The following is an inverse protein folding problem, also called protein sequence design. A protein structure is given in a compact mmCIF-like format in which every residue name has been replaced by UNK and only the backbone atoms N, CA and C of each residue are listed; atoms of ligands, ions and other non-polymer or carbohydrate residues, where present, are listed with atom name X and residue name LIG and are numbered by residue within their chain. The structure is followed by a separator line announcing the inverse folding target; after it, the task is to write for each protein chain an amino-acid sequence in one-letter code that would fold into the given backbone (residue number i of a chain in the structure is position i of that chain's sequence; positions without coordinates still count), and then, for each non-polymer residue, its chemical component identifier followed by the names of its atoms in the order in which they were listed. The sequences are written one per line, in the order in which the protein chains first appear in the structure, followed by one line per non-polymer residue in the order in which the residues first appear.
data_IF_949377255234
#
_entry.id   IF_949377255234
#
_cell.length_a   1.000
_cell.length_b   1.000
_cell.length_c   1.000
_cell.angle_alpha   90.00
_cell.angle_beta   90.00
_cell.angle_gamma   90.00
#
_symmetry.space_group_name_H-M   'P 1'
#
loop_
_entity.id
_entity.type
_entity.pdbx_description
1 polymer ?
#
# COMPACT_ATOMS: atom_id res chain seq x y z
N UNK A 1 17.17 13.06 -13.77
CA UNK A 1 15.67 13.34 -13.96
C UNK A 1 15.88 14.03 -15.56
N UNK A 2 15.14 13.59 -16.70
CA UNK A 2 15.58 14.24 -18.21
C UNK A 2 14.34 15.51 -18.08
N UNK A 3 14.90 16.83 -18.80
CA UNK A 3 14.00 17.78 -18.83
C UNK A 3 13.64 18.22 -18.10
N UNK A 4 14.23 18.32 -16.83
CA UNK A 4 14.02 19.24 -15.23
C UNK A 4 14.86 19.88 -14.74
N UNK A 5 15.36 20.72 -15.39
CA UNK A 5 16.28 21.93 -15.33
C UNK A 5 15.21 23.06 -13.98
N UNK A 6 16.43 23.68 -13.30
CA UNK A 6 15.90 24.80 -12.28
C UNK A 6 14.68 25.63 -12.86
N UNK A 7 15.28 26.00 -13.91
CA UNK A 7 14.16 26.69 -14.90
C UNK A 7 12.53 26.14 -14.80
N UNK A 8 12.65 24.94 -15.30
CA UNK A 8 11.50 24.35 -15.69
C UNK A 8 10.68 24.16 -14.39
N UNK A 9 11.52 23.52 -13.12
CA UNK A 9 11.21 23.49 -11.92
C UNK A 9 10.39 25.00 -11.31
N UNK A 10 11.46 25.85 -11.30
CA UNK A 10 10.94 27.22 -11.21
C UNK A 10 9.70 27.35 -11.55
N UNK A 11 9.26 27.26 -12.69
CA UNK A 11 7.97 27.63 -13.31
C UNK A 11 7.13 26.56 -13.34
N UNK A 12 7.42 25.25 -13.07
CA UNK A 12 6.04 24.37 -12.60
C UNK A 12 5.93 24.90 -11.43
N UNK A 13 6.69 24.97 -10.05
CA UNK A 13 5.76 25.38 -9.15
C UNK A 13 5.75 26.92 -9.06
N UNK A 14 5.84 27.57 -9.92
CA UNK A 14 5.42 29.29 -9.29
C UNK A 14 6.49 29.84 -8.59
N UNK A 15 7.84 29.38 -8.78
CA UNK A 15 8.76 29.50 -7.49
C UNK A 15 9.64 30.78 -8.25
N UNK A 16 10.51 31.74 -7.75
CA UNK A 16 11.34 32.87 -8.14
C UNK A 16 12.64 31.97 -7.53
N UNK A 17 13.14 32.23 -8.99
CA UNK A 17 14.91 31.23 -8.80
C UNK A 17 15.95 32.58 -8.02
N UNK A 18 16.88 32.02 -7.10
CA UNK A 18 17.89 33.39 -7.03
C UNK A 18 18.97 31.96 -7.29
N UNK A 19 20.21 32.81 -7.99
CA UNK A 19 21.24 31.60 -8.41
C UNK A 19 21.69 32.61 -9.52
N UNK A 20 23.00 31.79 -10.36
CA UNK A 20 23.28 32.34 -11.65
C UNK A 20 22.93 31.42 -12.52
N UNK A 21 23.13 32.32 -13.80
CA UNK A 21 22.22 31.95 -14.94
C UNK A 21 23.04 30.23 -15.53
N UNK A 22 24.43 30.11 -15.19
CA UNK A 22 24.80 28.71 -15.48
C UNK A 22 23.91 27.82 -15.05
N UNK A 23 23.79 27.79 -13.51
CA UNK A 23 22.90 26.83 -13.12
C UNK A 23 21.35 26.14 -13.15
N UNK A 24 20.97 27.72 -13.71
CA UNK A 24 19.47 28.24 -14.20
C UNK A 24 19.21 26.76 -15.42
N UNK A 25 20.08 26.73 -15.72
CA UNK A 25 19.68 25.77 -16.93
C UNK A 25 20.09 24.23 -16.97
N UNK A 26 20.94 23.90 -15.56
CA UNK A 26 21.46 22.73 -15.09
C UNK A 26 20.21 22.04 -15.25
N UNK A 27 19.84 20.55 -14.83
CA UNK A 27 19.49 19.19 -14.90
C UNK A 27 19.34 19.02 -13.47
N UNK A 28 18.55 18.54 -12.52
CA UNK A 28 18.90 18.08 -11.46
C UNK A 28 18.52 16.59 -11.67
N UNK A 29 19.45 15.75 -10.78
CA UNK A 29 19.40 14.05 -11.06
C UNK A 29 18.41 13.76 -9.98
N UNK A 30 17.85 13.97 -9.26
CA UNK A 30 16.78 13.64 -8.16
C UNK A 30 16.09 14.76 -7.62
N UNK A 31 15.03 14.44 -7.01
CA UNK A 31 14.39 15.45 -5.73
C UNK A 31 14.38 14.84 -4.10
N UNK A 32 14.89 15.44 -3.22
CA UNK A 32 15.00 14.74 -2.14
C UNK A 32 14.98 15.61 -1.21
N UNK A 33 13.69 14.84 -0.06
CA UNK A 33 13.41 15.71 1.12
C UNK A 33 14.12 15.67 2.52
N UNK A 34 14.74 14.36 2.33
CA UNK A 34 15.47 14.13 3.58
C UNK A 34 17.07 14.41 3.61
N UNK A 35 17.47 15.40 4.35
CA UNK A 35 18.71 15.79 3.84
C UNK A 35 19.81 14.65 4.20
N UNK A 36 19.85 13.54 4.78
CA UNK A 36 20.67 12.40 4.79
C UNK A 36 21.30 11.24 3.52
N UNK A 37 19.77 12.15 2.12
CA UNK A 37 19.94 11.05 0.96
C UNK A 37 20.10 12.28 0.20
N UNK A 38 20.84 13.09 0.86
CA UNK A 38 21.61 14.22 -0.48
C UNK A 38 22.65 13.45 -1.69
N UNK A 39 21.70 13.56 -2.94
CA UNK A 39 23.11 12.93 -3.96
C UNK A 39 23.47 14.07 -4.49
N UNK A 40 24.99 13.68 -5.08
CA UNK A 40 25.04 15.57 -6.57
C UNK A 40 24.42 15.60 -7.47
N UNK A 41 24.12 16.71 -7.78
CA UNK A 41 22.84 17.51 -8.30
C UNK A 41 21.77 16.88 -8.17
N UNK A 42 21.40 16.68 -6.89
CA UNK A 42 19.78 16.94 -6.39
C UNK A 42 19.08 18.43 -5.86
N UNK A 43 18.04 17.92 -6.03
CA UNK A 43 16.60 19.33 -5.69
C UNK A 43 16.87 18.90 -4.39
N UNK A 44 16.96 19.59 -3.36
CA UNK A 44 16.51 19.66 -1.79
C UNK A 44 15.25 20.08 -1.54
N UNK A 45 14.19 19.80 -1.15
CA UNK A 45 12.97 20.40 -0.63
C UNK A 45 12.91 20.33 0.50
N UNK A 46 12.80 21.48 0.86
CA UNK A 46 12.92 22.05 2.27
C UNK A 46 11.31 22.04 3.19
N UNK A 47 10.66 20.80 3.53
CA UNK A 47 9.55 20.77 4.14
C UNK A 47 9.52 20.68 5.62
N UNK A 48 8.80 21.58 6.21
CA UNK A 48 8.55 21.38 7.91
C UNK A 48 7.73 20.56 8.25
N UNK A 49 8.48 19.46 9.12
CA UNK A 49 7.94 18.15 9.58
C UNK A 49 7.70 18.78 10.96
N UNK A 50 6.67 18.22 11.37
CA UNK A 50 6.37 17.68 12.96
C UNK A 50 7.33 18.48 13.87
N UNK A 51 8.48 18.02 14.00
CA UNK A 51 9.47 17.61 14.95
C UNK A 51 10.19 18.52 14.59
N UNK A 52 10.61 18.45 13.33
CA UNK A 52 12.10 19.50 12.38
C UNK A 52 12.22 20.08 11.39
N UNK A 53 12.29 21.24 10.80
CA UNK A 53 12.42 21.96 9.86
C UNK A 53 13.66 22.11 8.85
N UNK A 54 12.95 21.56 8.13
CA UNK A 54 13.87 21.06 6.45
C UNK A 54 14.75 22.15 6.18
N UNK A 55 14.42 23.42 6.67
CA UNK A 55 15.07 24.60 6.19
C UNK A 55 17.09 24.77 7.22
N UNK A 56 16.61 24.29 8.29
CA UNK A 56 17.89 24.60 8.68
C UNK A 56 19.19 23.74 8.20
N UNK A 57 18.53 22.56 7.21
CA UNK A 57 19.26 21.37 6.16
C UNK A 57 20.29 22.10 5.15
N UNK A 58 19.31 23.15 4.54
CA UNK A 58 19.94 23.89 3.30
C UNK A 58 21.14 23.93 3.12
N UNK A 59 21.69 24.53 4.26
CA UNK A 59 23.31 24.92 4.15
C UNK A 59 24.00 23.36 3.84
N UNK A 60 23.73 22.57 4.42
CA UNK A 60 24.27 20.95 4.72
C UNK A 60 24.29 20.31 3.34
N UNK A 61 22.77 20.49 3.05
CA UNK A 61 22.62 19.86 1.81
C UNK A 61 23.60 20.31 0.89
N UNK A 62 23.55 22.09 0.45
CA UNK A 62 24.40 22.03 -0.84
C UNK A 62 26.05 21.92 -0.26
N UNK A 63 26.65 21.50 0.62
CA UNK A 63 27.74 21.44 0.71
C UNK A 63 27.97 19.54 0.45
N UNK A 64 26.70 19.33 0.95
CA UNK A 64 26.85 17.51 0.39
C UNK A 64 26.24 16.99 -0.76
N UNK A 65 26.71 18.56 -1.47
CA UNK A 65 26.25 17.77 -3.30
C UNK A 65 25.10 18.49 -4.43
N UNK A 66 23.35 18.33 -3.16
CA UNK A 66 22.93 19.30 -3.84
C UNK A 66 22.97 20.32 -4.86
N UNK A 67 22.54 20.39 -6.01
CA UNK A 67 22.32 21.98 -7.16
C UNK A 67 21.59 23.03 -6.65
N UNK A 68 20.51 22.67 -5.71
CA UNK A 68 19.32 23.70 -5.68
C UNK A 68 18.34 22.92 -4.49
N UNK A 69 18.08 24.12 -3.71
CA UNK A 69 16.86 24.07 -2.75
C UNK A 69 15.75 24.93 -3.03
N UNK A 70 14.42 24.07 -2.43
CA UNK A 70 13.56 24.68 -2.82
C UNK A 70 13.04 25.43 -0.57
N UNK A 71 12.98 26.63 -0.49
CA UNK A 71 12.77 27.16 0.74
C UNK A 71 11.77 28.29 0.74
N UNK A 72 11.00 28.34 1.59
CA UNK A 72 10.14 28.85 2.17
C UNK A 72 10.47 30.48 2.18
N UNK A 73 11.56 30.13 3.06
CA UNK A 73 11.77 31.82 3.64
C UNK A 73 13.57 32.46 2.34
N UNK A 74 13.18 33.64 2.24
CA UNK A 74 14.34 34.45 1.68
C UNK A 74 15.68 34.31 2.28
N UNK A 75 16.72 33.64 1.55
CA UNK A 75 17.82 33.36 2.06
C UNK A 75 18.66 34.62 1.92
N UNK A 76 18.98 35.09 2.69
CA UNK A 76 20.35 36.75 2.55
C UNK A 76 21.42 35.92 2.44
N UNK A 77 22.33 36.61 1.38
CA UNK A 77 23.89 36.20 0.91
C UNK A 77 23.94 34.95 0.49
N UNK A 78 22.96 34.08 0.29
CA UNK A 78 23.00 33.25 -0.56
C UNK A 78 24.32 32.95 -1.67
N UNK A 79 25.44 32.03 -1.62
CA UNK A 79 26.16 31.79 -2.80
C UNK A 79 26.11 31.09 -3.15
N UNK A 80 24.67 29.69 -3.28
CA UNK A 80 24.55 28.83 -4.05
C UNK A 80 22.67 29.19 -4.33
N UNK A 81 22.61 28.47 -5.71
CA UNK A 81 21.12 28.08 -6.00
C UNK A 81 20.36 27.70 -5.21
N UNK A 82 19.17 28.82 -4.94
CA UNK A 82 17.50 27.87 -4.25
C UNK A 82 16.34 28.67 -4.91
N UNK A 83 15.09 28.06 -5.06
CA UNK A 83 14.28 28.54 -5.40
C UNK A 83 13.11 29.09 -4.41
N UNK A 84 12.81 30.04 -4.29
CA UNK A 84 11.79 30.75 -2.73
C UNK A 84 10.29 30.10 -3.36
N UNK A 85 9.72 30.02 -2.77
CA UNK A 85 8.14 29.00 -3.13
C UNK A 85 7.67 29.83 -1.82
N UNK A 86 6.24 29.80 -2.12
CA UNK A 86 5.44 30.27 -0.72
C UNK A 86 4.89 28.37 0.38
N UNK A 87 5.20 27.28 -0.84
CA UNK A 87 4.91 26.07 0.17
C UNK A 87 5.55 25.27 -0.44
N UNK A 88 6.70 24.77 0.09
CA UNK A 88 7.36 23.28 -0.61
C UNK A 88 6.56 22.56 -0.64
N UNK A 89 5.62 22.32 -0.01
CA UNK A 89 4.73 20.94 0.14
C UNK A 89 4.22 21.10 -1.06
N UNK A 90 3.61 22.16 -1.49
CA UNK A 90 2.86 22.37 -2.46
C UNK A 90 3.39 22.28 -3.93
N UNK A 91 4.51 23.39 -3.75
CA UNK A 91 5.99 23.39 -4.73
C UNK A 91 6.24 21.51 -5.08
N UNK A 92 6.23 20.50 -4.04
CA UNK A 92 6.68 19.26 -4.21
C UNK A 92 5.37 18.78 -5.36
N UNK A 93 4.52 18.56 -5.06
CA UNK A 93 3.25 18.20 -6.01
C UNK A 93 3.02 18.89 -7.37
N UNK A 94 3.36 19.90 -7.14
CA UNK A 94 3.49 20.82 -8.86
C UNK A 94 4.16 20.38 -9.45
N UNK A 95 5.49 20.02 -9.17
CA UNK A 95 6.59 19.58 -9.67
C UNK A 95 6.41 18.46 -9.99
N UNK A 96 6.10 17.72 -9.26
CA UNK A 96 5.86 15.77 -9.71
C UNK A 96 4.89 16.24 -10.50
N UNK A 97 3.46 17.07 -10.41
CA UNK A 97 2.76 17.10 -12.01
C UNK A 97 3.16 17.18 -13.24
N UNK A 98 3.90 18.35 -13.38
CA UNK A 98 5.10 18.84 -14.17
C UNK A 98 5.41 17.39 -14.31
N UNK A 99 6.62 16.98 -14.28
CA UNK A 99 7.65 15.82 -14.07
C UNK A 99 6.74 14.73 -14.98
N UNK A 100 5.80 14.44 -14.75
CA UNK A 100 4.23 13.11 -14.86
C UNK A 100 4.02 13.28 -16.64
N UNK A 101 3.65 14.81 -16.26
CA UNK A 101 2.95 15.18 -17.68
C UNK A 101 4.09 15.42 -18.87
N UNK A 102 5.48 15.12 -18.23
CA UNK A 102 6.59 15.09 -19.36
C UNK A 102 6.89 13.84 -19.82
N UNK A 103 6.56 12.56 -19.15
CA UNK A 103 6.49 11.14 -19.25
C UNK A 103 5.33 10.48 -20.18
N UNK A 104 5.95 9.81 -21.40
CA UNK A 104 5.38 8.94 -22.03
C UNK A 104 5.09 7.75 -21.65
N UNK A 105 4.63 7.36 -20.19
CA UNK A 105 3.96 5.66 -20.10
C UNK A 105 2.79 5.73 -19.73
N UNK A 106 2.43 4.61 -19.40
CA UNK A 106 1.28 4.01 -18.90
C UNK A 106 0.88 3.79 -17.28
N UNK A 107 0.30 4.65 -16.75
CA UNK A 107 0.15 4.28 -15.13
C UNK A 107 -1.51 3.75 -14.41
N UNK A 108 -1.15 3.01 -13.74
CA UNK A 108 -2.06 2.21 -12.95
C UNK A 108 -2.34 2.64 -11.74
N UNK A 109 -3.39 3.33 -11.66
CA UNK A 109 -3.82 3.80 -9.79
C UNK A 109 -4.40 2.93 -9.29
N UNK A 110 -4.00 2.32 -7.89
CA UNK A 110 -4.87 1.72 -6.87
C UNK A 110 -5.16 2.35 -5.99
N UNK A 111 -6.43 1.91 -5.54
CA UNK A 111 -6.81 2.17 -3.99
C UNK A 111 -7.77 1.53 -3.79
N UNK A 112 -8.63 1.71 -2.21
CA UNK A 112 -9.15 1.17 -1.63
C UNK A 112 -8.95 0.66 -0.23
N UNK A 113 -10.07 0.47 0.73
CA UNK A 113 -10.12 0.54 2.07
C UNK A 113 -8.80 -0.46 2.61
N UNK A 114 -8.75 -1.89 1.68
CA UNK A 114 -7.74 -2.70 2.09
C UNK A 114 -7.25 -3.56 1.27
N UNK A 115 -5.77 -4.07 1.15
CA UNK A 115 -5.37 -5.06 -0.07
C UNK A 115 -4.90 -3.70 -1.02
N UNK A 116 -4.90 -2.59 -0.79
CA UNK A 116 -3.94 -1.69 -1.85
C UNK A 116 -2.54 -2.26 -2.15
N UNK A 117 -1.77 -2.48 -0.94
CA UNK A 117 -0.15 -2.73 -1.35
C UNK A 117 -0.26 -4.45 -2.35
N UNK A 118 -1.10 -5.13 -1.48
CA UNK A 118 -1.30 -6.37 -2.18
C UNK A 118 -1.66 -6.92 -3.82
N UNK A 119 -2.44 -5.89 -3.66
CA UNK A 119 -3.21 -6.21 -5.48
C UNK A 119 -2.33 -5.05 -5.78
N UNK A 120 -1.71 -3.92 -5.87
CA UNK A 120 -0.43 -3.09 -6.20
C UNK A 120 0.95 -3.86 -6.92
N UNK A 121 1.39 -5.08 -5.55
CA UNK A 121 2.21 -5.77 -6.26
C UNK A 121 1.78 -6.91 -7.15
N UNK A 122 0.64 -7.54 -6.86
CA UNK A 122 0.01 -8.74 -8.03
C UNK A 122 0.05 -7.97 -9.60
N UNK A 123 -0.31 -6.56 -9.85
CA UNK A 123 -0.56 -5.92 -10.86
C UNK A 123 0.62 -5.92 -11.10
N UNK A 124 1.78 -5.31 -10.56
CA UNK A 124 3.20 -4.86 -10.76
C UNK A 124 3.47 -6.37 -11.75
N UNK A 125 3.71 -7.47 -10.45
CA UNK A 125 3.85 -8.71 -10.65
C UNK A 125 3.67 -9.28 -12.41
N UNK A 126 2.27 -9.12 -12.51
CA UNK A 126 1.51 -9.56 -13.74
C UNK A 126 2.25 -8.48 -15.14
N UNK A 127 2.32 -7.52 -14.85
CA UNK A 127 2.74 -6.53 -16.05
C UNK A 127 4.34 -6.32 -16.37
N UNK A 128 5.27 -6.91 -15.33
CA UNK A 128 6.49 -6.60 -15.34
C UNK A 128 6.90 -8.18 -16.23
N UNK A 129 5.68 -9.19 -16.42
CA UNK A 129 6.15 -10.11 -17.58
C UNK A 129 6.14 -9.72 -19.17
N UNK A 130 6.08 -8.38 -19.36
CA UNK A 130 5.71 -7.60 -20.27
C UNK A 130 6.47 -6.24 -20.42
N UNK A 131 6.59 -5.81 -19.63
CA UNK A 131 6.73 -4.28 -19.44
C UNK A 131 7.91 -3.83 -18.39
N UNK A 132 8.44 -2.99 -18.41
CA UNK A 132 9.61 -2.31 -17.72
C UNK A 132 8.58 -1.69 -16.72
N UNK A 133 8.38 -2.29 -15.43
CA UNK A 133 7.66 -1.62 -14.32
C UNK A 133 7.76 -0.79 -13.01
N UNK A 134 7.75 0.45 -12.74
CA UNK A 134 8.09 1.10 -11.07
C UNK A 134 6.74 0.70 -10.80
N UNK A 135 6.96 0.58 -9.95
CA UNK A 135 5.78 0.41 -8.67
C UNK A 135 6.37 1.43 -7.36
N UNK A 136 5.28 2.22 -6.65
CA UNK A 136 4.59 2.58 -5.36
C UNK A 136 5.72 1.67 -4.85
N UNK A 137 7.07 2.01 -3.71
CA UNK A 137 7.62 1.31 -2.55
C UNK A 137 6.69 1.51 -1.43
N UNK A 138 7.23 0.49 -0.50
CA UNK A 138 6.71 0.87 1.03
C UNK A 138 5.31 1.53 1.19
N UNK A 139 5.16 2.74 1.42
CA UNK A 139 3.93 3.17 1.97
C UNK A 139 4.10 5.07 1.35
N UNK A 140 5.01 5.18 0.14
CA UNK A 140 5.04 6.23 -0.39
C UNK A 140 3.27 6.57 -1.18
N UNK A 141 2.12 6.51 -0.77
CA UNK A 141 0.97 6.83 -1.60
C UNK A 141 0.17 7.62 -0.94
N UNK A 142 0.27 8.62 -0.27
CA UNK A 142 0.27 10.01 0.41
C UNK A 142 0.78 11.08 -0.56
N UNK A 143 -0.15 12.12 -0.17
CA UNK A 143 0.65 13.59 -0.74
C UNK A 143 2.02 13.87 -0.71
N UNK A 144 2.84 13.28 0.32
CA UNK A 144 4.61 13.58 -0.40
C UNK A 144 5.03 12.16 -1.08
N UNK A 145 4.71 11.03 -0.61
CA UNK A 145 4.92 9.78 -1.08
C UNK A 145 4.87 9.36 -2.58
N UNK A 146 3.90 9.82 -3.13
CA UNK A 146 3.33 9.73 -4.50
C UNK A 146 4.52 10.70 -4.70
N UNK A 147 4.26 11.86 -5.14
CA UNK A 147 5.27 13.02 -5.69
C UNK A 147 7.00 12.03 -5.64
N UNK A 148 7.50 11.97 -4.44
CA UNK A 148 8.49 10.76 -4.53
C UNK A 148 8.76 9.84 -5.32
N UNK A 149 7.54 9.11 -5.56
CA UNK A 149 7.32 7.80 -6.25
C UNK A 149 7.87 8.38 -7.84
N UNK A 150 6.92 9.46 -8.24
CA UNK A 150 7.02 9.89 -9.74
C UNK A 150 8.33 10.36 -9.98
N UNK A 151 8.97 10.80 -8.91
CA UNK A 151 10.33 11.23 -9.14
C UNK A 151 11.24 10.27 -9.40
N UNK A 152 10.93 9.11 -9.14
CA UNK A 152 11.74 7.71 -9.32
C UNK A 152 11.42 6.80 -10.55
N UNK A 153 10.34 7.95 -11.47
CA UNK A 153 10.47 7.16 -12.78
C UNK A 153 11.58 7.88 -14.20
N UNK A 154 11.62 6.92 -15.02
CA UNK A 154 12.80 7.02 -16.05
C UNK A 154 12.33 6.45 -16.95
N UNK A 155 13.35 7.02 -18.03
CA UNK A 155 12.98 6.79 -19.62
C UNK A 155 12.50 5.46 -19.66
N UNK A 156 13.07 4.24 -19.46
CA UNK A 156 12.97 3.50 -19.53
C UNK A 156 11.57 2.18 -19.08
N UNK A 157 11.07 3.06 -17.67
CA UNK A 157 9.93 3.02 -17.28
C UNK A 157 8.61 2.65 -18.67
N UNK A 158 8.10 1.73 -18.37
CA UNK A 158 6.46 1.68 -19.56
C UNK A 158 5.54 1.83 -18.77
N UNK A 159 5.47 1.57 -17.61
CA UNK A 159 4.71 1.33 -16.82
C UNK A 159 4.65 2.05 -15.50
N UNK A 160 4.23 2.41 -14.95
CA UNK A 160 3.86 2.96 -13.83
C UNK A 160 2.79 2.37 -12.62
N UNK A 161 3.08 1.52 -11.46
CA UNK A 161 1.74 1.29 -11.17
C UNK A 161 1.71 1.75 -9.60
N UNK A 162 1.10 2.93 -9.33
CA UNK A 162 0.95 3.65 -8.00
C UNK A 162 -0.56 3.50 -7.53
N UNK A 163 0.09 3.35 -6.02
CA UNK A 163 -0.68 3.03 -4.87
C UNK A 163 -1.12 4.31 -4.22
N UNK A 164 -2.72 4.62 -4.19
CA UNK A 164 -3.17 5.67 -4.01
C UNK A 164 -4.28 5.96 -2.42
N UNK A 165 -3.13 6.76 -1.46
CA UNK A 165 -3.97 6.49 -0.02
C UNK A 165 -3.91 7.20 0.36
N UNK A 166 -5.49 7.59 0.71
CA UNK A 166 -6.40 8.91 1.84
C UNK A 166 -6.55 8.50 2.95
N UNK A 167 -7.19 9.49 3.81
CA UNK A 167 -7.68 9.90 4.89
C UNK A 167 -8.67 10.38 4.88
N UNK A 168 -9.08 11.46 4.52
CA UNK A 168 -9.45 12.58 4.23
C UNK A 168 -10.14 12.78 2.64
N UNK A 169 -11.41 13.39 2.36
CA UNK A 169 -12.05 14.09 1.71
C UNK A 169 -10.95 14.87 0.57
N UNK A 170 -10.92 15.01 -0.71
CA UNK A 170 -10.04 15.99 -1.56
C UNK A 170 -8.82 15.57 -1.62
N UNK A 171 -8.49 14.40 -0.68
CA UNK A 171 -6.61 14.35 -0.89
C UNK A 171 -6.42 13.15 -2.38
N UNK A 172 -7.93 12.46 -2.72
CA UNK A 172 -7.55 11.98 -3.60
C UNK A 172 -7.66 12.69 -5.28
N UNK A 173 -8.54 13.86 -4.49
CA UNK A 173 -8.61 14.16 -5.83
C UNK A 173 -6.57 15.27 -6.20
N UNK A 174 -6.72 15.77 -5.12
CA UNK A 174 -4.75 15.90 -5.33
C UNK A 174 -4.10 14.76 -6.09
N UNK A 175 -4.05 13.68 -5.80
CA UNK A 175 -3.59 12.34 -5.48
C UNK A 175 -4.02 12.17 -7.27
N UNK A 176 -5.15 12.07 -7.60
CA UNK A 176 -5.20 11.64 -9.09
C UNK A 176 -4.44 12.75 -10.17
N UNK A 177 -4.98 14.10 -9.81
CA UNK A 177 -4.34 15.04 -10.41
C UNK A 177 -2.66 14.99 -10.62
N UNK A 178 -2.05 14.69 -9.59
CA UNK A 178 -0.67 14.17 -10.05
C UNK A 178 0.03 13.30 -10.78
N UNK A 179 -1.05 11.68 -10.38
CA UNK A 179 -0.96 10.88 -10.61
C UNK A 179 -1.21 10.19 -12.47
N UNK A 180 -2.41 11.04 -12.69
CA UNK A 180 -2.96 10.84 -14.01
C UNK A 180 -3.00 9.89 -15.12
N UNK A 181 -3.87 8.73 -14.17
CA UNK A 181 -3.88 7.04 -14.15
C UNK A 181 -4.44 6.74 -15.36
N UNK A 182 -4.00 5.89 -16.18
CA UNK A 182 -4.51 5.08 -17.49
C UNK A 182 -5.92 4.66 -17.40
N UNK A 183 -5.31 3.67 -15.98
CA UNK A 183 -6.26 2.47 -15.81
C UNK A 183 -6.48 2.67 -13.53
N UNK A 184 -7.75 2.82 -13.28
CA UNK A 184 -8.09 3.31 -11.97
C UNK A 184 -8.79 1.97 -11.88
N UNK A 185 -7.63 1.24 -10.67
CA UNK A 185 -8.67 -0.07 -9.84
C UNK A 185 -8.70 0.27 -8.51
N UNK A 186 -10.13 0.00 -8.02
CA UNK A 186 -10.60 0.14 -6.38
C UNK A 186 -10.91 -1.36 -6.22
N UNK A 187 -9.85 -1.60 -4.87
CA UNK A 187 -10.07 -2.58 -4.72
C UNK A 187 -11.45 -3.70 -3.08
N UNK A 188 -11.27 -2.19 -2.42
CA UNK A 188 -13.25 -2.21 -1.89
C UNK A 188 -13.20 -1.33 -1.23
N UNK A 189 -14.61 -0.98 -0.59
CA UNK A 189 -15.14 0.03 0.28
C UNK A 189 -15.47 -0.32 1.59
N UNK A 190 -14.37 -0.96 2.67
CA UNK A 190 -14.25 -1.19 4.01
C UNK A 190 -14.64 0.31 4.76
N UNK A 191 -14.45 -0.20 6.13
CA UNK A 191 -14.62 0.90 7.07
C UNK A 191 -12.98 1.83 7.69
N UNK A 192 -12.20 1.58 6.73
CA UNK A 192 -10.90 2.19 6.95
C UNK A 192 -11.22 3.76 6.75
N UNK A 193 -10.67 4.54 7.80
CA UNK A 193 -10.77 6.59 7.88
C UNK A 193 -12.14 6.77 8.23
N UNK A 194 -13.15 5.82 8.81
CA UNK A 194 -14.03 6.02 9.25
C UNK A 194 -14.83 7.29 9.81
N UNK A 195 -13.52 7.53 10.80
CA UNK A 195 -13.81 9.04 11.21
C UNK A 195 -13.78 10.35 10.31
N UNK A 196 -12.66 10.44 9.78
CA UNK A 196 -12.78 11.09 8.84
C UNK A 196 -13.66 11.11 7.77
N UNK A 197 -14.04 10.24 7.12
CA UNK A 197 -14.89 9.95 5.53
C UNK A 197 -16.12 9.87 6.03
N UNK A 198 -16.80 10.00 7.47
CA UNK A 198 -18.23 9.37 7.97
C UNK A 198 -19.02 7.91 7.39
N UNK A 199 -18.65 8.04 6.40
CA UNK A 199 -19.68 6.49 6.16
C UNK A 199 -18.59 5.77 4.80
N UNK A 200 -19.57 4.68 4.75
CA UNK A 200 -18.66 3.89 3.30
C UNK A 200 -19.12 4.65 2.23
N UNK A 201 -20.69 5.44 2.32
CA UNK A 201 -20.93 6.27 0.87
C UNK A 201 -19.89 6.97 0.76
N UNK A 202 -19.13 7.55 1.71
CA UNK A 202 -18.48 9.25 1.99
C UNK A 202 -16.84 8.31 1.70
N UNK A 203 -16.46 7.16 1.94
CA UNK A 203 -15.46 6.39 1.45
C UNK A 203 -15.51 6.54 -0.01
N UNK A 204 -16.82 5.70 -0.34
CA UNK A 204 -16.79 5.33 -1.71
C UNK A 204 -16.76 6.35 -2.57
N UNK A 205 -17.17 8.07 -2.09
CA UNK A 205 -17.19 8.92 -2.75
C UNK A 205 -15.68 9.92 -3.22
N UNK A 206 -14.98 9.49 -1.63
CA UNK A 206 -13.59 10.24 -1.97
C UNK A 206 -12.74 9.17 -2.68
N UNK A 207 -13.09 7.66 -2.62
CA UNK A 207 -12.01 7.12 -3.58
C UNK A 207 -12.08 7.15 -4.97
N UNK A 208 -13.31 7.65 -5.29
CA UNK A 208 -13.71 7.48 -6.83
C UNK A 208 -13.75 8.74 -7.31
N UNK A 209 -12.93 9.87 -6.66
CA UNK A 209 -12.01 11.16 -7.29
C UNK A 209 -11.15 10.70 -7.91
N UNK A 210 -10.39 9.20 -7.82
CA UNK A 210 -9.38 9.02 -8.72
C UNK A 210 -9.62 8.93 -10.06
N UNK A 211 -10.52 9.21 -10.58
CA UNK A 211 -11.47 9.59 -12.15
C UNK A 211 -11.31 10.22 -12.52
N UNK A 212 -11.13 11.49 -11.67
CA UNK A 212 -11.21 13.14 -12.06
C UNK A 212 -10.59 13.31 -13.04
N UNK A 213 -9.01 12.65 -12.91
CA UNK A 213 -7.99 13.12 -14.02
C UNK A 213 -7.12 11.65 -14.82
N UNK A 214 -8.14 10.43 -14.91
CA UNK A 214 -8.23 9.69 -15.29
C UNK A 214 -7.59 10.60 -16.97
N UNK A 215 -6.98 9.33 -17.55
CA UNK A 215 -7.02 9.13 -19.19
C UNK A 215 -8.41 8.90 -19.49
N UNK A 216 -8.93 9.81 -20.95
CA UNK A 216 -10.35 9.69 -21.11
C UNK A 216 -10.66 8.36 -22.51
N UNK A 217 -9.53 7.65 -22.45
CA UNK A 217 -9.19 6.61 -23.37
C UNK A 217 -9.14 5.34 -22.59
N UNK A 218 -9.11 5.58 -21.13
CA UNK A 218 -9.06 4.82 -19.49
C UNK A 218 -9.35 4.01 -19.80
N UNK A 219 -9.14 2.55 -18.66
CA UNK A 219 -10.31 1.64 -17.79
C UNK A 219 -10.33 1.76 -16.49
N UNK A 220 -11.48 1.62 -16.08
CA UNK A 220 -11.92 1.68 -14.24
C UNK A 220 -12.19 -0.06 -14.36
N UNK A 221 -11.30 -0.52 -13.22
CA UNK A 221 -11.34 -1.92 -12.83
C UNK A 221 -12.09 -1.88 -11.42
N UNK A 222 -13.10 -2.31 -11.17
CA UNK A 222 -13.34 -2.40 -9.87
C UNK A 222 -13.94 -3.77 -9.49
N UNK A 223 -13.95 -3.97 -7.80
CA UNK A 223 -14.47 -5.52 -7.04
C UNK A 223 -15.74 -5.28 -7.47
N UNK A 224 -16.30 -5.96 -8.02
CA UNK A 224 -17.85 -6.14 -8.21
C UNK A 224 -18.37 -6.72 -6.96
N UNK A 225 -18.28 -7.44 -6.49
CA UNK A 225 -18.40 -8.23 -5.38
C UNK A 225 -18.66 -7.38 -4.08
N UNK A 226 -18.06 -6.10 -3.94
CA UNK A 226 -17.94 -5.08 -3.31
C UNK A 226 -19.41 -4.24 -3.49
N UNK A 227 -20.51 -4.65 -2.67
CA UNK A 227 -21.71 -3.86 -2.08
C UNK A 227 -21.83 -2.47 -2.94
N UNK A 228 -20.93 -1.26 -2.65
CA UNK A 228 -20.54 0.00 -2.93
C UNK A 228 -20.07 -0.04 -4.57
N UNK A 229 -18.86 -0.76 -4.76
CA UNK A 229 -18.15 -0.47 -5.95
C UNK A 229 -19.24 -1.11 -7.67
N UNK A 230 -20.43 -2.07 -6.60
CA UNK A 230 -21.09 -2.74 -7.74
C UNK A 230 -21.88 -1.76 -8.27
N UNK A 231 -22.40 -0.41 -7.23
CA UNK A 231 -23.16 0.62 -7.99
C UNK A 231 -22.62 1.69 -8.96
N UNK A 232 -21.03 1.43 -8.76
CA UNK A 232 -20.27 2.78 -9.28
C UNK A 232 -21.27 2.91 -10.98
N UNK A 233 -21.76 3.93 -11.59
CA UNK A 233 -22.07 4.21 -12.65
C UNK A 233 -20.57 4.76 -13.85
N UNK A 234 -20.59 4.61 -14.91
CA UNK A 234 -19.73 5.19 -15.94
C UNK A 234 -19.25 6.53 -15.41
N UNK A 235 -18.01 6.94 -15.73
CA UNK A 235 -16.99 8.44 -15.24
C UNK A 235 -16.47 8.48 -16.51
N UNK A 236 -16.70 9.93 -16.81
CA UNK A 236 -16.16 10.21 -17.93
C UNK A 236 -16.17 9.58 -19.50
N UNK A 237 -17.73 9.20 -19.60
CA UNK A 237 -17.77 8.36 -20.58
C UNK A 237 -17.40 6.78 -20.33
N UNK A 238 -16.73 6.59 -19.41
CA UNK A 238 -15.84 5.15 -19.38
C UNK A 238 -16.71 4.38 -18.58
N UNK A 239 -17.04 3.02 -18.79
CA UNK A 239 -18.43 2.03 -18.12
C UNK A 239 -16.75 1.26 -17.54
N UNK A 240 -17.31 1.02 -15.99
CA UNK A 240 -16.80 0.14 -15.38
C UNK A 240 -16.55 -1.16 -16.06
N UNK A 241 -15.88 -1.72 -15.75
CA UNK A 241 -15.31 -3.21 -15.52
C UNK A 241 -14.86 -3.77 -14.95
N UNK A 242 -15.76 -4.96 -14.23
CA UNK A 242 -16.04 -5.44 -13.12
C UNK A 242 -15.21 -7.13 -13.20
N UNK A 243 -14.94 -7.16 -11.53
CA UNK A 243 -14.39 -8.17 -11.01
C UNK A 243 -14.44 -8.90 -9.82
N UNK A 244 -14.65 -10.30 -9.68
CA UNK A 244 -15.20 -11.37 -8.55
C UNK A 244 -14.93 -12.55 -8.86
N UNK A 245 -15.99 -13.09 -7.80
CA UNK A 245 -15.65 -14.66 -7.40
C UNK A 245 -17.50 -15.26 -8.35
N UNK A 246 -18.28 -13.96 -8.88
CA UNK A 246 -19.27 -13.98 -8.89
C UNK A 246 -18.97 -14.01 -10.30
N UNK A 247 -19.79 -15.08 -11.58
CA UNK A 247 -19.93 -15.47 -12.68
C UNK A 247 -20.44 -14.57 -13.17
N UNK A 248 -21.25 -13.58 -12.91
CA UNK A 248 -21.38 -12.26 -13.98
C UNK A 248 -20.73 -11.05 -13.85
N UNK A 249 -19.35 -11.40 -13.00
CA UNK A 249 -18.41 -10.32 -13.68
C UNK A 249 -17.68 -10.82 -15.01
N UNK A 250 -17.02 -9.37 -15.30
CA UNK A 250 -16.46 -9.70 -16.53
C UNK A 250 -14.96 -10.51 -17.01
N UNK A 251 -14.47 -10.54 -15.36
CA UNK A 251 -13.55 -11.39 -14.65
C UNK A 251 -13.35 -12.05 -14.03
N UNK A 252 -13.81 -13.21 -13.64
CA UNK A 252 -14.22 -14.05 -12.74
C UNK A 252 -13.12 -15.15 -12.42
N UNK A 253 -13.45 -15.83 -10.84
CA UNK A 253 -12.32 -17.03 -10.29
C UNK A 253 -13.46 -18.17 -9.97
N UNK A 254 -13.14 -18.91 -10.46
CA UNK A 254 -13.80 -20.30 -9.99
C UNK A 254 -13.24 -21.78 -9.34
N UNK A 255 -13.76 -22.82 -9.14
CA UNK A 255 -12.83 -23.77 -8.50
C UNK A 255 -11.97 -23.13 -7.55
N UNK A 256 -11.45 -22.56 -6.69
CA UNK A 256 -10.93 -21.80 -5.75
C UNK A 256 -10.85 -22.98 -5.12
N UNK A 257 -9.26 -23.64 -4.75
CA UNK A 257 -8.82 -24.56 -4.20
C UNK A 257 -7.74 -23.90 -3.26
N UNK A 258 -7.94 -23.97 -1.48
CA UNK A 258 -6.47 -23.75 -1.07
C UNK A 258 -5.70 -25.11 -1.07
N UNK A 259 -4.27 -24.57 -0.84
CA UNK A 259 -3.71 -25.78 -0.86
C UNK A 259 -2.60 -25.12 0.79
N UNK A 260 -3.65 -25.17 1.65
CA UNK A 260 -3.09 -24.65 2.83
C UNK A 260 -2.44 -23.20 3.24
N UNK A 261 -0.84 -23.44 3.64
CA UNK A 261 -0.15 -22.30 3.58
C UNK A 261 0.37 -21.95 2.21
N UNK A 262 0.64 -23.43 1.39
CA UNK A 262 1.20 -22.75 0.02
C UNK A 262 0.21 -22.21 -0.73
N UNK A 263 -0.85 -21.41 -0.55
CA UNK A 263 -1.26 -20.19 -1.34
C UNK A 263 -2.71 -21.12 -1.85
N UNK A 264 -2.57 -20.73 -3.19
CA UNK A 264 -4.35 -20.92 -4.04
C UNK A 264 -4.47 -21.41 -5.11
N UNK A 265 -4.79 -22.26 -5.76
CA UNK A 265 -5.70 -22.48 -7.13
C UNK A 265 -6.41 -22.10 -7.55
N UNK A 266 -6.52 -21.31 -8.92
CA UNK A 266 -8.38 -20.97 -8.97
C UNK A 266 -8.02 -21.16 -10.48
N UNK A 267 -9.11 -20.91 -10.95
CA UNK A 267 -9.46 -20.92 -12.72
C UNK A 267 -10.49 -20.04 -12.37
N UNK A 268 -9.18 -19.24 -13.62
CA UNK A 268 -9.54 -17.53 -14.09
C UNK A 268 -10.45 -17.56 -15.25
N UNK A 269 -11.65 -16.81 -15.40
CA UNK A 269 -12.45 -16.74 -16.76
C UNK A 269 -11.94 -14.96 -17.33
N UNK A 270 -12.26 -14.76 -18.40
CA UNK A 270 -11.48 -13.45 -19.05
C UNK A 270 -12.71 -13.38 -19.96
N UNK A 271 -13.38 -12.33 -20.77
CA UNK A 271 -14.07 -12.27 -21.47
C UNK A 271 -14.05 -13.28 -23.14
N UNK A 272 -12.77 -13.89 -23.26
CA UNK A 272 -12.02 -14.29 -24.41
C UNK A 272 -11.57 -15.66 -24.04
N UNK A 273 -10.74 -16.20 -22.70
CA UNK A 273 -10.29 -17.28 -22.44
C UNK A 273 -10.88 -17.72 -21.13
N UNK A 274 -10.04 -18.48 -20.68
CA UNK A 274 -10.31 -19.35 -19.31
C UNK A 274 -8.92 -20.51 -19.17
N UNK A 275 -8.16 -19.86 -17.99
CA UNK A 275 -7.11 -20.55 -17.61
C UNK A 275 -7.24 -20.48 -16.30
N UNK A 276 -6.03 -22.02 -15.59
CA UNK A 276 -5.66 -22.17 -14.14
C UNK A 276 -4.30 -21.39 -13.85
N UNK A 277 -3.99 -20.55 -12.73
CA UNK A 277 -2.96 -20.46 -12.05
C UNK A 277 -3.01 -20.48 -10.49
N UNK A 278 -1.99 -20.77 -10.19
CA UNK A 278 -1.10 -20.87 -8.40
C UNK A 278 -0.90 -19.82 -8.21
N UNK A 279 -1.63 -19.18 -7.01
CA UNK A 279 -1.15 -17.78 -6.40
C UNK A 279 0.03 -18.41 -4.75
N UNK A 280 1.09 -18.58 -4.85
CA UNK A 280 1.64 -18.44 -3.77
C UNK A 280 1.40 -18.27 -2.44
N UNK A 281 1.20 -16.83 -2.81
CA UNK A 281 0.12 -16.66 -1.44
C UNK A 281 -0.73 -16.79 -0.77
N UNK A 282 -1.26 -17.43 0.08
CA UNK A 282 -2.28 -17.95 0.86
C UNK A 282 -3.35 -16.98 1.16
N UNK A 283 -4.52 -17.51 0.91
CA UNK A 283 -6.01 -16.53 1.21
C UNK A 283 -6.82 -16.36 0.10
N UNK A 284 -7.95 -16.43 0.16
CA UNK A 284 -8.74 -16.48 -0.89
C UNK A 284 -9.04 -14.87 -1.22
N UNK A 285 -8.34 -13.78 -0.75
CA UNK A 285 -8.46 -12.34 -0.89
C UNK A 285 -7.53 -12.29 -2.30
N UNK A 286 -5.93 -13.00 -2.06
CA UNK A 286 -5.13 -13.58 -3.40
C UNK A 286 -5.66 -13.57 -4.85
N UNK A 287 -7.12 -14.23 -4.80
CA UNK A 287 -7.64 -14.57 -5.93
C UNK A 287 -8.20 -13.01 -6.66
N UNK A 288 -8.89 -12.16 -5.79
CA UNK A 288 -9.42 -11.19 -5.90
C UNK A 288 -8.34 -10.25 -6.59
N UNK A 289 -7.34 -10.18 -5.86
CA UNK A 289 -5.51 -9.26 -6.42
C UNK A 289 -5.27 -9.71 -7.40
N UNK A 290 -5.40 -11.29 -7.57
CA UNK A 290 -5.11 -11.91 -9.19
C UNK A 290 -5.86 -11.39 -10.31
N UNK A 291 -7.49 -11.36 -10.13
CA UNK A 291 -8.28 -11.31 -11.10
C UNK A 291 -7.63 -9.39 -11.31
N UNK A 292 -7.68 -8.77 -10.27
CA UNK A 292 -7.39 -6.59 -10.64
C UNK A 292 -5.93 -7.08 -11.83
N UNK A 293 -5.00 -7.65 -11.31
CA UNK A 293 -4.15 -7.94 -11.95
C UNK A 293 -4.52 -8.69 -13.74
N UNK A 294 -5.16 -9.36 -13.78
CA UNK A 294 -5.84 -9.97 -14.96
C UNK A 294 -6.54 -9.21 -15.85
N UNK A 295 -7.48 -8.05 -15.23
CA UNK A 295 -8.08 -7.04 -15.41
C UNK A 295 -7.34 -6.08 -16.25
N UNK A 296 -6.17 -5.54 -15.42
CA UNK A 296 -5.18 -4.66 -15.67
C UNK A 296 -4.30 -4.94 -17.23
N UNK A 297 -3.52 -6.37 -17.04
CA UNK A 297 -3.21 -7.02 -17.88
C UNK A 297 -3.88 -7.14 -19.53
N UNK A 298 -5.04 -7.68 -19.32
CA UNK A 298 -5.73 -6.93 -20.15
C UNK A 298 -5.94 -5.51 -20.89
N UNK A 299 -5.94 -4.72 -20.22
CA UNK A 299 -6.65 -3.48 -20.51
C UNK A 299 -5.28 -2.93 -20.76
N UNK A 300 -3.97 -3.59 -20.68
CA UNK A 300 -2.57 -2.92 -22.08
C UNK A 300 -2.32 -4.44 -22.88
N UNK A 301 -3.16 -5.11 -22.91
CA UNK A 301 -3.07 -6.01 -24.28
C UNK A 301 -2.11 -7.11 -23.68
N UNK A 302 -1.75 -7.89 -22.86
CA UNK A 302 -1.82 -8.91 -22.21
C UNK A 302 -2.12 -10.13 -22.70
N UNK A 303 -1.43 -11.24 -22.77
CA UNK A 303 -1.82 -12.62 -23.16
C UNK A 303 -1.90 -13.14 -22.15
N UNK A 304 -2.90 -14.42 -21.99
CA UNK A 304 -2.86 -14.93 -20.89
C UNK A 304 -1.62 -15.99 -20.61
N UNK A 305 -0.96 -16.56 -21.37
CA UNK A 305 0.17 -16.94 -20.78
C UNK A 305 1.52 -15.67 -20.03
N UNK A 306 0.96 -14.59 -20.64
CA UNK A 306 1.78 -13.32 -20.07
C UNK A 306 1.54 -13.40 -18.55
N UNK A 307 0.35 -13.21 -18.56
CA UNK A 307 -0.43 -12.88 -17.17
C UNK A 307 -0.12 -14.23 -16.68
N UNK A 308 -0.60 -15.32 -16.62
CA UNK A 308 -0.41 -16.13 -15.65
C UNK A 308 1.11 -16.28 -14.97
N UNK A 309 1.64 -16.25 -15.68
CA UNK A 309 3.26 -16.20 -15.62
C UNK A 309 3.25 -15.42 -14.84
N UNK A 310 3.21 -13.98 -14.64
CA UNK A 310 3.00 -12.85 -13.70
C UNK A 310 2.50 -13.01 -12.57
N UNK A 311 1.40 -13.84 -12.65
CA UNK A 311 0.47 -14.36 -10.87
C UNK A 311 1.33 -15.08 -10.68
N UNK A 312 1.98 -16.24 -11.06
CA UNK A 312 2.93 -17.09 -9.97
C UNK A 312 4.20 -16.91 -9.90
N UNK A 313 4.66 -15.94 -10.39
CA UNK A 313 5.89 -14.78 -9.75
C UNK A 313 5.99 -14.34 -8.86
N UNK A 314 4.62 -13.90 -8.30
CA UNK A 314 4.52 -13.19 -7.41
C UNK A 314 5.14 -13.18 -5.91
N UNK A 315 5.93 -12.37 -5.95
CA UNK A 315 6.65 -12.58 -4.02
C UNK A 315 6.14 -12.27 -3.34
N UNK A 316 5.76 -12.81 -1.70
CA UNK A 316 5.54 -12.12 -1.35
C UNK A 316 6.36 -10.99 -0.35
N UNK A 317 5.78 -10.20 0.43
CA UNK A 317 6.48 -8.66 0.91
C UNK A 317 5.95 -8.94 2.40
N UNK A 318 7.28 -8.30 2.91
CA UNK A 318 7.49 -8.41 4.49
C UNK A 318 6.42 -7.71 5.26
N UNK A 319 5.97 -8.50 5.83
CA UNK A 319 4.49 -7.92 6.62
C UNK A 319 3.32 -7.73 6.22
N UNK A 320 3.04 -8.73 4.59
CA UNK A 320 1.94 -8.91 4.03
C UNK A 320 2.00 -10.40 3.50
N UNK A 321 1.30 -11.34 4.62
CA UNK A 321 0.91 -12.50 4.78
C UNK A 321 2.44 -13.26 4.34
N UNK A 322 3.48 -12.79 4.63
CA UNK A 322 4.91 -13.40 4.48
C UNK A 322 4.90 -14.56 5.17
N UNK A 323 4.89 -15.92 4.62
CA UNK A 323 5.59 -16.95 5.31
C UNK A 323 6.98 -17.38 5.55
N UNK A 324 7.46 -17.44 6.88
CA UNK A 324 8.65 -18.00 7.24
C UNK A 324 8.79 -18.95 7.75
N UNK A 325 9.63 -19.85 7.14
CA UNK A 325 10.00 -21.26 7.58
C UNK A 325 11.09 -20.95 8.58
N UNK A 326 11.37 -21.25 9.68
CA UNK A 326 12.22 -21.49 10.73
C UNK A 326 12.44 -22.90 11.04
N UNK A 327 13.92 -23.37 11.34
CA UNK A 327 14.10 -24.24 12.24
C UNK A 327 12.95 -25.30 13.29
N UNK A 328 12.71 -24.62 13.88
CA UNK A 328 11.30 -24.79 14.77
C UNK A 328 9.84 -23.56 14.81
N UNK A 329 10.24 -23.02 14.20
CA UNK A 329 8.31 -22.63 13.68
C UNK A 329 8.24 -21.67 11.96
N UNK A 330 6.76 -22.20 11.89
CA UNK A 330 6.47 -21.27 10.51
C UNK A 330 5.56 -19.82 11.28
N UNK A 331 5.87 -19.17 10.60
CA UNK A 331 5.64 -17.71 11.23
C UNK A 331 5.06 -17.22 9.47
N UNK A 332 3.47 -16.59 10.07
CA UNK A 332 2.74 -15.89 9.11
C UNK A 332 2.68 -14.39 9.35
N UNK A 333 4.26 -13.87 9.05
CA UNK A 333 4.17 -12.10 9.01
C UNK A 333 3.62 -11.12 8.16
N UNK A 334 2.16 -11.09 9.03
CA UNK A 334 1.39 -10.13 8.34
C UNK A 334 1.22 -8.67 9.27
N UNK A 335 2.40 -8.32 9.85
CA UNK A 335 2.51 -7.09 10.90
C UNK A 335 2.90 -5.85 10.08
N UNK A 336 1.97 -5.52 9.14
CA UNK A 336 2.74 -4.26 8.39
C UNK A 336 1.07 -3.25 9.21
N UNK A 337 0.25 -3.62 9.38
CA UNK A 337 -1.29 -3.06 9.60
C UNK A 337 -2.02 -3.98 9.64
N UNK A 338 -2.99 -3.47 10.68
CA UNK A 338 -4.15 -4.29 11.08
C UNK A 338 -5.64 -3.36 10.93
N UNK A 339 -6.95 -4.34 10.55
CA UNK A 339 -8.14 -3.49 10.78
C UNK A 339 -8.65 -4.86 10.83
N UNK A 340 -10.14 -4.58 11.49
CA UNK A 340 -10.82 -6.37 11.63
C UNK A 340 -11.11 -6.63 10.35
N UNK A 341 -11.36 -6.53 9.01
CA UNK A 341 -11.42 -7.49 7.99
C UNK A 341 -10.42 -8.06 7.58
N UNK A 342 -9.18 -7.14 7.82
CA UNK A 342 -7.78 -7.86 7.36
C UNK A 342 -7.22 -8.61 8.11
N UNK A 343 -7.53 -8.47 9.54
CA UNK A 343 -7.37 -9.46 10.65
C UNK A 343 -7.81 -10.96 10.51
N UNK A 344 -9.54 -10.61 10.26
CA UNK A 344 -9.83 -11.93 10.41
C UNK A 344 -9.55 -12.71 8.68
N UNK A 345 -9.54 -12.17 7.88
CA UNK A 345 -8.48 -13.01 6.54
C UNK A 345 -7.20 -12.98 7.43
N UNK A 346 -6.46 -12.70 7.85
CA UNK A 346 -4.98 -13.95 8.26
C UNK A 346 -5.32 -14.92 9.37
N UNK A 347 -6.58 -14.82 9.93
CA UNK A 347 -6.92 -15.60 11.12
C UNK A 347 -7.58 -16.85 10.42
N UNK A 348 -8.07 -16.94 8.69
CA UNK A 348 -8.42 -17.74 8.67
C UNK A 348 -7.75 -18.44 7.44
N UNK A 349 -6.53 -17.73 7.26
CA UNK A 349 -5.06 -18.20 6.73
C UNK A 349 -4.57 -18.67 7.69
N UNK A 350 -4.42 -18.78 9.23
CA UNK A 350 -4.05 -19.36 10.34
C UNK A 350 -4.64 -20.58 10.47
N UNK A 351 -5.78 -20.75 10.50
CA UNK A 351 -7.04 -21.87 10.76
C UNK A 351 -6.04 -22.88 9.35
N UNK A 352 -5.80 -22.66 8.54
CA UNK A 352 -5.68 -23.48 7.26
C UNK A 352 -4.16 -24.35 7.47
N UNK A 353 -3.45 -24.09 8.92
CA UNK A 353 -1.71 -24.59 9.22
C UNK A 353 -2.30 -26.16 9.56
N UNK A 354 -2.05 -26.73 9.60
CA UNK A 354 -1.77 -28.51 9.84
C UNK A 354 -0.97 -28.68 11.18
N UNK A 355 -0.38 -27.85 11.69
CA UNK A 355 0.45 -27.28 13.31
C UNK A 355 -0.69 -26.67 13.94
N UNK A 356 -0.13 -26.90 15.63
CA UNK A 356 -0.90 -26.32 16.27
C UNK A 356 -0.44 -24.43 16.04
N UNK A 357 -1.91 -24.12 15.66
CA UNK A 357 -1.96 -22.79 15.01
C UNK A 357 -2.10 -21.05 16.85
N UNK A 358 -1.21 -20.09 16.89
CA UNK A 358 -0.84 -19.50 17.68
C UNK A 358 -1.26 -17.96 17.15
N UNK A 359 -1.64 -17.07 17.32
CA UNK A 359 -1.96 -15.70 16.84
C UNK A 359 -1.19 -15.33 18.51
N UNK A 360 -0.76 -13.96 16.93
CA UNK A 360 -0.37 -12.57 18.22
C UNK A 360 -0.54 -11.45 17.20
N UNK A 361 -1.70 -11.27 17.91
CA UNK A 361 -2.46 -9.77 17.95
C UNK A 361 -2.43 -9.22 18.56
N UNK A 362 -2.28 -7.59 17.97
CA UNK A 362 -1.73 -5.96 18.76
C UNK A 362 -3.15 -5.39 18.24
N UNK A 363 -3.25 -3.86 18.88
CA UNK A 363 -4.24 -3.05 18.45
C UNK A 363 -4.15 -2.55 17.45
N UNK A 364 -5.50 -2.33 16.87
CA UNK A 364 -5.77 -1.73 15.51
C UNK A 364 -6.40 -0.41 15.60
N UNK A 365 -5.81 0.46 15.11
CA UNK A 365 -5.84 2.10 15.18
C UNK A 365 -7.22 2.44 14.00
N UNK A 366 -7.30 3.64 14.57
CA UNK A 366 -8.06 5.06 13.61
C UNK A 366 -9.67 3.78 13.40
N UNK A 367 -10.10 3.02 14.39
CA UNK A 367 -11.26 2.45 14.09
C UNK A 367 -12.35 3.47 14.33
N UNK A 368 -12.55 4.28 15.86
CA UNK A 368 -12.56 5.68 15.98
C UNK A 368 -13.84 5.17 17.03
N UNK A 369 -15.32 5.65 17.42
CA UNK A 369 -15.99 5.05 18.65
C UNK A 369 -15.88 3.56 18.64
N UNK A 370 -15.78 2.87 17.86
CA UNK A 370 -16.59 1.28 18.05
C UNK A 370 -15.14 0.44 17.95
N UNK A 371 -14.03 1.45 18.21
CA UNK A 371 -12.87 0.39 17.95
C UNK A 371 -12.49 -0.37 19.26
N UNK A 372 -13.33 -0.81 20.69
CA UNK A 372 -13.43 -1.83 21.88
C UNK A 372 -14.35 -2.99 21.01
N UNK A 373 -15.81 -2.41 20.69
CA UNK A 373 -16.51 -3.63 20.02
C UNK A 373 -15.69 -4.12 19.29
N UNK A 374 -15.01 -3.40 18.16
CA UNK A 374 -14.45 -4.19 16.71
C UNK A 374 -13.30 -5.21 17.13
N UNK A 375 -12.55 -4.68 18.41
CA UNK A 375 -11.38 -5.74 18.87
C UNK A 375 -11.84 -7.16 19.45
N UNK A 376 -13.42 -6.47 20.65
CA UNK A 376 -13.56 -7.76 20.87
C UNK A 376 -14.24 -8.82 20.10
N UNK A 377 -14.87 -8.22 18.95
CA UNK A 377 -15.60 -9.40 17.51
C UNK A 377 -13.92 -9.75 16.82
N UNK A 378 -13.41 -9.74 16.71
CA UNK A 378 -11.58 -10.09 16.42
C UNK A 378 -11.37 -11.07 17.30
N UNK A 379 -11.52 -11.30 18.46
CA UNK A 379 -10.90 -12.17 19.24
C UNK A 379 -11.99 -13.49 19.25
N UNK A 380 -13.54 -12.81 19.52
CA UNK A 380 -14.51 -13.94 19.54
C UNK A 380 -14.30 -15.15 18.12
N UNK A 381 -13.97 -14.03 17.04
CA UNK A 381 -13.78 -14.69 15.70
C UNK A 381 -12.59 -15.58 15.82
N UNK A 382 -11.52 -15.17 16.37
CA UNK A 382 -10.52 -16.48 16.30
C UNK A 382 -10.77 -17.29 17.30
N UNK A 383 -11.61 -17.35 18.67
CA UNK A 383 -12.12 -18.69 19.31
C UNK A 383 -13.33 -19.15 18.56
N UNK A 384 -14.10 -18.68 17.45
CA UNK A 384 -14.71 -19.50 16.40
C UNK A 384 -14.38 -20.16 15.59
N UNK A 385 -13.20 -19.69 15.12
CA UNK A 385 -12.47 -20.37 14.11
C UNK A 385 -11.63 -22.09 14.97
N UNK A 386 -11.57 -21.70 15.98
CA UNK A 386 -11.18 -22.47 17.11
C UNK A 386 -9.01 -22.58 17.08
N UNK A 387 -9.02 -21.51 17.13
CA UNK A 387 -7.58 -21.05 16.52
C UNK A 387 -6.84 -21.46 18.45
N UNK A 388 -5.81 -22.56 18.23
CA UNK A 388 -5.37 -22.99 19.51
C UNK A 388 -5.07 -22.21 20.78
N UNK A 389 -4.02 -21.01 20.18
CA UNK A 389 -3.35 -20.18 21.22
C UNK A 389 -3.43 -18.61 20.86
N UNK A 390 -4.31 -18.03 21.28
CA UNK A 390 -4.91 -16.04 20.86
C UNK A 390 -3.79 -15.27 21.91
N UNK A 391 -2.81 -14.69 21.65
CA UNK A 391 -2.36 -14.05 22.47
C UNK A 391 -2.53 -12.71 22.06
N UNK A 392 -2.49 -12.10 22.65
CA UNK A 392 -3.36 -10.09 22.71
C UNK A 392 -2.34 -9.31 23.29
N UNK A 393 -2.11 -8.22 22.36
CA UNK A 393 -0.72 -7.22 23.20
C UNK A 393 -1.10 -6.48 23.02
N UNK A 394 -1.53 -5.20 23.93
CA UNK A 394 -1.86 -3.62 23.85
C UNK A 394 -3.48 -3.31 24.65
N UNK A 395 -3.05 -1.81 24.99
CA UNK A 395 -4.57 -1.86 25.86
C UNK A 395 -5.78 -2.42 25.20
N UNK A 396 -6.19 -2.01 23.78
CA UNK A 396 -7.57 -2.74 23.49
C UNK A 396 -7.37 -3.59 23.03
N UNK A 397 -6.37 -4.65 22.93
CA UNK A 397 -6.47 -5.99 22.82
C UNK A 397 -6.75 -6.25 24.24
N UNK A 398 -7.16 -5.92 24.85
CA UNK A 398 -7.85 -6.46 26.24
C UNK A 398 -8.95 -6.95 25.63
N UNK A 399 -9.77 -6.15 24.73
CA UNK A 399 -11.27 -6.16 24.57
C UNK A 399 -11.05 -7.67 23.57
N UNK A 400 -10.11 -8.12 22.83
CA UNK A 400 -10.30 -9.12 21.83
C UNK A 400 -9.86 -10.18 22.59
N UNK A 401 -9.45 -10.10 23.71
CA UNK A 401 -8.95 -11.54 24.92
C UNK A 401 -10.35 -11.35 25.89
N UNK A 402 -11.27 -10.53 25.97
CA UNK A 402 -12.54 -10.75 26.57
C UNK A 402 -13.17 -11.17 25.38
N UNK A 403 -13.50 -10.79 24.14
CA UNK A 403 -14.07 -11.37 23.57
C UNK A 403 -14.13 -12.87 22.72
N UNK A 404 -12.70 -13.77 22.87
CA UNK A 404 -11.97 -14.90 22.77
C UNK A 404 -12.47 -15.60 24.49
N UNK A 405 -12.44 -14.95 25.68
CA UNK A 405 -12.43 -15.78 26.60
C UNK A 405 -13.89 -15.81 26.94
N UNK A 406 -14.97 -15.29 26.49
CA UNK A 406 -16.59 -15.57 26.69
C UNK A 406 -17.17 -16.58 25.79
N UNK A 407 -16.01 -16.75 25.26
CA UNK A 407 -16.79 -18.08 23.25
C UNK A 407 -16.55 -19.56 24.73
N UNK A 408 -17.64 -20.51 24.50
CA UNK A 408 -17.18 -21.93 24.78
C UNK A 408 -16.16 -22.55 24.12
N UNK A 409 -15.41 -22.01 23.74
CA UNK A 409 -13.82 -22.52 23.06
C UNK A 409 -12.55 -23.14 23.68
N UNK A 410 -11.99 -23.71 22.72
CA UNK A 410 -10.67 -24.85 23.44
C UNK A 410 -9.43 -23.64 23.60
N UNK A 411 -9.86 -22.42 22.78
CA UNK A 411 -8.77 -21.48 22.41
C UNK A 411 -8.05 -21.15 23.82
N UNK A 412 -6.81 -21.44 24.31
CA UNK A 412 -6.13 -20.84 25.50
C UNK A 412 -5.72 -19.17 25.33
N UNK A 413 -6.05 -18.46 25.70
CA UNK A 413 -5.81 -16.86 25.58
C UNK A 413 -5.26 -16.25 26.97
N UNK A 414 -4.17 -15.64 26.37
CA UNK A 414 -2.75 -14.67 26.73
C UNK A 414 -3.04 -13.13 26.69
N UNK A 415 -3.21 -12.11 27.67
CA UNK A 415 -2.84 -10.88 27.62
C UNK A 415 -1.79 -10.17 28.12
N UNK A 416 -1.76 -9.34 27.28
CA UNK A 416 0.10 -8.44 27.64
C UNK A 416 -0.26 -7.24 27.60
N UNK A 417 0.28 -6.33 28.43
CA UNK A 417 -0.34 -5.07 28.24
C UNK A 417 1.32 -4.60 27.25
N UNK A 418 2.50 -4.91 27.13
CA UNK A 418 3.64 -4.75 26.42
C UNK A 418 3.76 -5.90 25.50
N UNK A 419 5.02 -5.46 24.31
CA UNK A 419 5.83 -6.39 23.84
C UNK A 419 6.60 -7.62 24.54
N UNK A 420 7.34 -6.32 25.55
CA UNK A 420 8.48 -7.23 26.64
C UNK A 420 7.70 -8.23 27.45
N UNK A 421 6.85 -7.96 28.05
CA UNK A 421 5.68 -8.94 29.09
C UNK A 421 5.81 -10.11 28.35
N UNK A 422 5.46 -10.31 27.16
CA UNK A 422 4.98 -11.22 26.35
C UNK A 422 6.56 -11.79 25.70
N UNK A 423 7.52 -10.96 25.18
CA UNK A 423 9.12 -11.88 25.17
C UNK A 423 9.32 -12.68 27.03
N UNK A 424 8.86 -12.22 27.54
CA UNK A 424 9.63 -13.01 29.01
C UNK A 424 8.46 -13.97 28.91
N UNK A 425 7.54 -14.20 28.19
CA UNK A 425 6.90 -15.31 28.84
C UNK A 425 6.22 -16.43 27.30
N UNK A 426 7.20 -16.02 26.36
CA UNK A 426 7.47 -16.83 24.66
C UNK A 426 7.67 -18.31 24.50
N UNK A 427 8.97 -18.29 25.58
CA UNK A 427 9.02 -19.57 25.71
C UNK A 427 8.23 -20.61 26.21
N UNK A 428 7.36 -20.40 27.31
CA UNK A 428 6.29 -20.89 27.92
C UNK A 428 4.73 -21.05 27.23
N UNK A 429 4.44 -19.95 26.01
CA UNK A 429 3.56 -20.20 24.63
C UNK A 429 3.82 -20.76 23.53
N UNK A 430 4.75 -20.65 23.39
CA UNK A 430 5.44 -21.20 22.19
C UNK A 430 6.01 -22.61 22.15
N UNK A 431 5.81 -23.04 21.41
CA UNK A 431 5.95 -24.38 20.88
C UNK A 431 7.23 -25.01 19.63
N UNK A 432 7.86 -25.93 19.69
CA UNK A 432 8.52 -26.67 18.32
C UNK A 432 7.12 -26.77 17.49
N UNK A 433 7.22 -26.23 16.13
CA UNK A 433 6.38 -26.94 15.01
C UNK A 433 5.07 -25.87 14.72
N UNK A 434 4.92 -24.92 15.88
CA UNK A 434 3.76 -24.17 15.79
C UNK A 434 3.71 -23.12 14.43
N UNK A 435 2.39 -22.68 14.45
CA UNK A 435 2.65 -21.72 13.02
C UNK A 435 1.84 -20.54 13.96
N UNK A 436 2.49 -19.63 13.73
CA UNK A 436 2.38 -17.93 14.69
C UNK A 436 2.09 -16.97 13.65
N UNK A 437 0.72 -16.76 13.83
CA UNK A 437 0.55 -15.50 12.91
C UNK A 437 0.68 -14.64 13.73
N UNK A 438 1.52 -13.22 13.25
CA UNK A 438 1.64 -12.19 14.30
C UNK A 438 1.05 -10.58 13.21
N UNK A 439 0.30 -10.15 14.10
CA UNK A 439 -0.81 -9.18 13.70
C UNK A 439 -0.95 -7.63 14.38
N UNK A 440 -0.75 -6.76 13.64
CA UNK A 440 -1.11 -5.22 14.75
C UNK A 440 -1.17 -3.99 13.91
N UNK A 441 -1.60 -3.12 13.87
CA UNK A 441 -1.42 -1.34 13.69
C UNK A 441 0.30 -0.94 13.50
N UNK A 442 0.75 -0.85 12.29
CA UNK A 442 2.05 -0.21 12.36
C UNK A 442 2.68 0.39 13.45
N UNK A 443 2.14 1.29 13.79
CA UNK A 443 2.63 2.20 14.90
C UNK A 443 2.73 1.10 16.31
N UNK A 444 2.22 -0.40 16.46
CA UNK A 444 2.64 -0.95 17.29
C UNK A 444 4.61 -1.94 16.90
N UNK A 445 4.59 -2.04 15.88
CA UNK A 445 5.59 -2.20 15.47
C UNK A 445 6.20 -3.71 15.54
N UNK A 446 5.46 -4.26 15.53
CA UNK A 446 5.48 -5.96 15.68
C UNK A 446 6.55 -6.85 14.60
N UNK A 447 6.74 -6.25 13.92
CA UNK A 447 7.85 -6.49 12.98
C UNK A 447 9.35 -7.24 13.73
N UNK A 448 8.72 -6.44 15.41
CA UNK A 448 10.17 -6.37 16.59
C UNK A 448 9.39 -8.33 17.12
N UNK A 449 8.85 -8.25 16.87
CA UNK A 449 8.19 -9.49 17.21
C UNK A 449 8.76 -10.68 16.09
N UNK A 450 8.43 -10.62 15.29
CA UNK A 450 8.30 -11.09 13.82
C UNK A 450 10.14 -11.47 14.13
N UNK A 451 11.17 -10.95 14.16
CA UNK A 451 12.74 -10.49 14.37
C UNK A 451 13.08 -11.79 15.48
N UNK A 452 12.37 -11.51 16.45
CA UNK A 452 12.84 -12.02 17.47
C UNK A 452 12.54 -13.67 17.49
N UNK A 453 10.91 -14.31 16.58
CA UNK A 453 10.94 -15.53 16.19
C UNK A 453 11.42 -16.23 15.28
N UNK A 454 12.22 -15.47 14.60
CA UNK A 454 12.66 -15.42 13.56
C UNK A 454 14.42 -16.50 13.87
N UNK A 455 14.63 -15.72 15.20
CA UNK A 455 16.09 -16.34 15.60
C UNK A 455 15.77 -17.72 16.64
N UNK A 456 14.69 -18.10 16.92
CA UNK A 456 14.47 -19.22 17.37
C UNK A 456 14.32 -20.99 17.05
#
# INVERSE_FOLDING_TARGET
MKNMTLKEIAVACGGIYYGDDESYYKEVSSVVIDSRKVEKDCLFIAIRGTRVDGHMFIPQTIRDGALCALSEKRIENASYPYILVTSCEQALKDIAEHYRKSLNLKVVGVTGSVGKTSTKEMIASVLGEKYDVLKTAGNFNNEIGLPLTIFNIREEHEVAVLELGISNFGEMERLAKIARPDICVITNIGVAHLEHLKSRDGILKAKTEIFLYMNPNGSIILNGDDDKLSTVHPANGIQPVFFGLDDSRDFYADQVESCGLRGTNAVFHTPNSTFSAHISIPGEHMVLNALAGIAAGYALGMNDEEIKAGIEALVPLAGRNNLIETDSLTIIDDCYNANPASTKASLDVLAKADTRQVTVLGDMFELGPTEKQMHYEVGKYAADLGIDILVCIGQLSEHMATGASEQCSKTQVFYFETKDDFFEQADRILNPKDTVLVKASNGMKFSEIVNVLKER
#
